data_IF_614892440644
#
_entry.id   IF_614892440644
#
_cell.length_a   1.000
_cell.length_b   1.000
_cell.length_c   1.000
_cell.angle_alpha   90.00
_cell.angle_beta   90.00
_cell.angle_gamma   90.00
#
_symmetry.space_group_name_H-M   'P 1'
#
loop_
_entity.id
_entity.type
_entity.pdbx_description
1 polymer ?
#
# COMPACT_ATOMS: atom_id res chain seq x y z
N UNK A 1 2.11 -3.39 -9.29
CA UNK A 1 2.31 -2.13 -8.09
C UNK A 1 1.91 -2.90 -7.20
N UNK A 2 2.86 -3.08 -5.60
CA UNK A 2 2.83 -3.42 -4.80
C UNK A 2 2.44 -2.77 -3.58
N UNK A 3 1.33 -3.17 -2.43
CA UNK A 3 1.28 -2.74 -0.96
C UNK A 3 1.85 -3.37 -0.17
N UNK A 4 2.72 -3.40 0.70
CA UNK A 4 3.25 -3.76 1.57
C UNK A 4 3.24 -3.14 3.04
N UNK A 5 2.17 -3.60 3.45
CA UNK A 5 2.15 -3.55 5.22
C UNK A 5 3.07 -4.63 5.99
N UNK A 6 3.85 -3.60 7.08
CA UNK A 6 4.86 -3.88 7.69
C UNK A 6 4.25 -3.85 9.26
N UNK A 7 3.72 -4.68 10.70
CA UNK A 7 3.13 -4.28 11.36
C UNK A 7 3.86 -5.04 12.87
N UNK A 8 4.15 -4.75 13.62
CA UNK A 8 4.35 -5.11 15.40
C UNK A 8 3.54 -5.97 15.35
N UNK A 9 3.97 -7.16 15.71
CA UNK A 9 3.01 -8.64 16.01
C UNK A 9 1.84 -7.95 17.21
N UNK A 10 0.58 -8.79 17.08
CA UNK A 10 -0.51 -8.24 17.64
C UNK A 10 -1.44 -6.68 17.87
N UNK A 11 -0.55 -5.84 16.81
CA UNK A 11 -1.25 -4.55 16.50
C UNK A 11 -2.30 -5.09 15.36
N UNK A 12 -2.05 -5.77 14.21
CA UNK A 12 -3.01 -6.23 13.09
C UNK A 12 -3.56 -7.92 13.70
N UNK A 13 -4.69 -8.04 13.87
CA UNK A 13 -5.40 -9.22 14.11
C UNK A 13 -4.74 -10.43 13.15
N UNK A 14 -4.39 -11.24 12.90
CA UNK A 14 -4.36 -12.47 11.80
C UNK A 14 -5.72 -12.32 10.98
N UNK A 15 -6.56 -12.26 11.38
CA UNK A 15 -7.98 -12.20 10.85
C UNK A 15 -8.39 -11.14 10.42
N UNK A 16 -7.55 -10.31 10.20
CA UNK A 16 -8.20 -8.78 9.93
C UNK A 16 -7.00 -8.23 8.76
N UNK A 17 -5.94 -9.38 8.40
CA UNK A 17 -5.03 -8.52 7.68
C UNK A 17 -5.38 -8.99 6.19
N UNK A 18 -5.89 -9.65 5.52
CA UNK A 18 -6.71 -9.29 4.34
C UNK A 18 -7.75 -8.85 4.02
N UNK A 19 -8.84 -8.23 5.13
CA UNK A 19 -9.44 -7.58 4.30
C UNK A 19 -9.10 -6.22 4.56
N UNK A 20 -7.86 -6.02 5.82
CA UNK A 20 -6.71 -4.46 5.69
C UNK A 20 -6.45 -4.33 4.35
N UNK A 21 -5.62 -4.98 3.76
CA UNK A 21 -5.06 -5.26 2.18
C UNK A 21 -5.93 -5.00 1.33
N UNK A 22 -6.83 -5.48 1.38
CA UNK A 22 -7.95 -5.28 0.52
C UNK A 22 -8.39 -4.01 0.43
N UNK A 23 -8.73 -3.54 1.77
CA UNK A 23 -9.26 -1.98 2.11
C UNK A 23 -8.44 -0.62 1.39
N UNK A 24 -7.33 -1.15 1.25
CA UNK A 24 -6.20 -0.48 0.80
C UNK A 24 -5.95 -0.22 -0.64
N UNK A 25 -6.16 -1.56 -0.92
CA UNK A 25 -6.80 -2.07 -2.66
C UNK A 25 -7.42 -1.05 -3.20
N UNK A 26 -8.24 -1.20 -2.63
CA UNK A 26 -9.95 -0.61 -2.88
C UNK A 26 -9.62 0.92 -2.64
N UNK A 27 -9.33 1.44 -1.66
CA UNK A 27 -8.97 2.59 -1.73
C UNK A 27 -8.08 3.56 -2.78
N UNK A 28 -7.07 2.75 -3.42
CA UNK A 28 -6.18 2.96 -4.33
C UNK A 28 -6.89 3.20 -5.50
N UNK A 29 -7.46 2.38 -5.67
CA UNK A 29 -8.44 1.57 -7.17
C UNK A 29 -9.59 2.46 -7.29
N UNK A 30 -10.30 2.98 -6.21
CA UNK A 30 -11.58 4.63 -6.19
C UNK A 30 -10.67 5.71 -6.52
N UNK A 31 -9.77 6.11 -6.07
CA UNK A 31 -9.07 7.38 -5.68
C UNK A 31 -8.39 7.54 -7.64
N UNK A 32 -7.95 6.45 -8.51
CA UNK A 32 -7.96 6.27 -9.58
C UNK A 32 -8.84 5.90 -10.44
N UNK A 33 -10.61 5.87 -10.25
CA UNK A 33 -11.80 5.43 -10.82
C UNK A 33 -11.18 4.22 -12.03
N UNK A 34 -10.75 3.52 -11.17
CA UNK A 34 -9.90 2.07 -11.41
C UNK A 34 -10.47 1.10 -10.82
N UNK A 35 -11.39 0.99 -10.34
CA UNK A 35 -12.00 -0.35 -9.61
C UNK A 35 -12.73 -1.02 -10.82
N UNK A 36 -12.62 -2.58 -10.86
CA UNK A 36 -13.04 -3.17 -10.88
C UNK A 36 -12.06 -3.35 -12.77
N UNK A 37 -10.87 -2.67 -12.77
CA UNK A 37 -10.18 -3.17 -13.89
C UNK A 37 -9.63 -4.47 -13.77
N UNK A 38 -9.38 -5.00 -14.55
CA UNK A 38 -9.01 -6.73 -14.60
C UNK A 38 -7.63 -6.80 -14.65
N UNK A 39 -6.78 -5.44 -15.62
CA UNK A 39 -5.40 -5.77 -15.38
C UNK A 39 -4.88 -5.70 -13.92
N UNK A 40 -5.18 -4.58 -13.09
CA UNK A 40 -5.00 -3.95 -11.71
C UNK A 40 -5.58 -5.11 -10.87
N UNK A 41 -6.60 -5.64 -10.71
CA UNK A 41 -6.94 -6.83 -10.45
C UNK A 41 -6.02 -8.36 -9.87
N UNK A 42 -5.18 -8.17 -11.48
CA UNK A 42 -4.81 -9.25 -11.42
C UNK A 42 -2.91 -8.89 -11.07
N UNK A 43 -2.70 -7.53 -10.92
CA UNK A 43 -1.21 -7.32 -10.40
C UNK A 43 -1.22 -5.84 -9.67
N UNK A 44 -1.93 -5.81 -8.72
CA UNK A 44 -2.22 -5.53 -7.41
C UNK A 44 -1.60 -6.29 -6.47
N UNK A 45 -0.84 -6.41 -6.10
CA UNK A 45 0.03 -7.51 -5.20
C UNK A 45 0.48 -6.99 -4.14
N UNK A 46 0.92 -7.60 -3.10
CA UNK A 46 1.19 -7.39 -1.88
C UNK A 46 1.64 -8.19 -0.52
N UNK A 47 2.01 -8.02 0.50
CA UNK A 47 2.13 -8.91 1.91
C UNK A 47 1.94 -8.38 3.18
N UNK A 48 1.34 -8.86 4.13
CA UNK A 48 1.29 -8.30 5.25
C UNK A 48 2.72 -8.66 6.15
N UNK A 49 3.24 -8.46 6.73
CA UNK A 49 4.61 -8.82 7.55
C UNK A 49 4.67 -8.66 8.94
N UNK A 50 4.44 -9.29 9.52
CA UNK A 50 4.19 -8.86 11.22
C UNK A 50 5.74 -9.23 11.89
N UNK A 51 6.10 -8.25 12.46
CA UNK A 51 7.31 -8.44 13.23
C UNK A 51 7.14 -8.64 14.12
N UNK A 52 7.73 -9.72 15.20
CA UNK A 52 7.66 -9.24 16.90
C UNK A 52 7.83 -8.86 17.45
N UNK A 53 7.20 -8.37 18.40
CA UNK A 53 6.59 -7.29 19.68
C UNK A 53 8.19 -7.65 20.28
N UNK A 54 8.73 -6.10 20.35
CA UNK A 54 10.02 -5.65 20.78
C UNK A 54 11.14 -5.49 19.66
N UNK A 55 10.92 -5.97 18.49
CA UNK A 55 11.76 -5.70 17.07
C UNK A 55 11.52 -4.86 16.41
N UNK A 56 10.75 -4.01 16.69
CA UNK A 56 9.92 -2.81 15.63
C UNK A 56 10.34 -1.58 16.80
N UNK A 57 10.90 -0.34 16.10
CA UNK A 57 11.55 0.56 17.01
C UNK A 57 11.42 1.92 16.18
N UNK A 58 10.89 2.82 17.17
CA UNK A 58 11.08 4.39 17.45
C UNK A 58 12.30 5.05 17.75
N UNK A 59 12.92 5.65 17.42
CA UNK A 59 14.04 6.34 18.15
C UNK A 59 14.78 5.15 18.74
N UNK A 60 14.67 4.51 18.44
CA UNK A 60 15.99 3.47 19.02
C UNK A 60 15.35 2.27 20.02
N UNK A 61 14.23 2.88 20.71
CA UNK A 61 13.13 2.52 21.64
C UNK A 61 12.00 1.33 21.02
N UNK A 62 11.95 0.07 21.35
CA UNK A 62 10.87 -1.01 21.04
C UNK A 62 9.69 -0.07 21.07
N UNK A 63 8.76 -0.34 19.97
CA UNK A 63 7.04 0.83 19.75
C UNK A 63 6.32 0.00 18.70
N UNK A 64 5.30 -0.04 18.98
CA UNK A 64 4.29 -0.49 18.06
C UNK A 64 4.28 0.40 16.61
N UNK A 65 4.44 -0.07 15.36
CA UNK A 65 4.74 1.14 14.56
C UNK A 65 3.66 0.13 13.11
N UNK A 66 2.92 0.65 12.32
CA UNK A 66 2.89 0.08 11.04
C UNK A 66 3.30 0.80 9.75
N UNK A 67 4.02 0.18 9.28
CA UNK A 67 4.46 0.56 7.85
C UNK A 67 3.74 0.56 7.00
N UNK A 68 3.24 1.09 5.91
CA UNK A 68 2.42 0.89 4.35
C UNK A 68 3.45 0.88 3.15
N UNK A 69 4.37 0.54 2.30
CA UNK A 69 4.98 0.96 1.30
C UNK A 69 4.03 0.41 0.20
N UNK A 70 3.68 1.53 -0.52
CA UNK A 70 2.84 1.23 -1.84
C UNK A 70 4.10 1.74 -2.99
N UNK A 71 4.62 0.63 -3.64
CA UNK A 71 5.39 0.55 -4.67
C UNK A 71 4.36 0.93 -6.35
N UNK A 72 4.22 2.17 -6.70
CA UNK A 72 3.39 2.43 -8.00
C UNK A 72 3.85 3.05 -9.03
N UNK A 73 3.55 3.25 -10.19
CA UNK A 73 3.97 3.87 -11.35
C UNK A 73 4.02 5.62 -10.95
N UNK A 74 5.16 6.48 -11.33
CA UNK A 74 5.20 7.81 -11.13
C UNK A 74 3.94 8.64 -11.75
N UNK A 75 3.24 8.12 -12.45
CA UNK A 75 2.25 8.79 -13.14
C UNK A 75 0.41 8.35 -12.03
N UNK A 76 0.99 7.52 -11.36
CA UNK A 76 -0.26 7.02 -10.11
C UNK A 76 0.21 8.17 -8.66
N UNK A 77 -1.32 8.69 -8.26
CA UNK A 77 -0.88 9.81 -7.33
C UNK A 77 -0.06 10.53 -7.45
N UNK A 78 -0.46 11.39 -8.71
CA UNK A 78 0.38 12.13 -9.46
C UNK A 78 -0.18 13.64 -8.55
N UNK A 79 -1.21 13.89 -8.38
CA UNK A 79 -1.68 15.03 -7.89
C UNK A 79 -1.79 15.33 -6.33
N UNK A 80 -1.58 16.33 -5.75
CA UNK A 80 -1.63 16.90 -4.42
C UNK A 80 -3.01 16.10 -3.69
N UNK A 81 -3.86 16.69 -4.16
CA UNK A 81 -5.56 15.73 -3.88
C UNK A 81 -5.68 14.47 -3.46
N UNK A 82 -4.65 13.68 -4.74
CA UNK A 82 -4.73 12.37 -4.70
C UNK A 82 -3.71 12.05 -3.17
N UNK A 83 -2.51 12.52 -3.76
CA UNK A 83 -1.72 12.33 -2.61
C UNK A 83 -2.07 12.39 -1.38
N UNK A 84 -2.44 13.26 -1.14
CA UNK A 84 -3.39 13.76 0.70
C UNK A 84 -4.41 12.57 1.34
N UNK A 85 -5.33 12.36 -0.23
CA UNK A 85 -6.23 11.38 0.44
C UNK A 85 -5.97 10.18 0.53
N UNK A 86 -5.16 9.54 -0.19
CA UNK A 86 -4.21 8.20 -0.34
C UNK A 86 -3.33 8.19 0.71
N UNK A 87 -2.99 8.94 1.66
CA UNK A 87 -2.07 8.81 2.70
C UNK A 87 -2.79 9.21 4.19
N UNK A 88 -4.07 10.15 4.13
CA UNK A 88 -5.03 10.06 4.92
C UNK A 88 -5.85 8.86 4.98
N UNK A 89 -6.43 8.12 3.97
CA UNK A 89 -7.05 7.27 4.18
C UNK A 89 -6.51 6.00 4.71
N UNK A 90 -5.50 5.64 3.91
CA UNK A 90 -4.75 4.57 4.32
C UNK A 90 -4.30 4.58 5.79
N UNK A 91 -3.93 5.53 6.32
CA UNK A 91 -3.82 5.59 7.68
C UNK A 91 -5.15 5.51 8.58
N UNK A 92 -6.34 5.99 8.36
CA UNK A 92 -7.63 5.51 8.91
C UNK A 92 -8.21 4.28 8.55
N UNK A 93 -7.97 3.36 7.13
CA UNK A 93 -7.96 1.86 6.99
C UNK A 93 -7.34 1.26 8.27
N UNK A 94 -5.97 1.60 8.72
CA UNK A 94 -4.94 0.60 9.59
C UNK A 94 -5.62 1.11 11.07
N UNK A 95 -5.70 2.42 11.19
CA UNK A 95 -6.23 2.59 12.71
C UNK A 95 -7.46 2.18 13.09
N UNK A 96 -8.38 1.80 12.20
CA UNK A 96 -9.69 0.91 12.49
C UNK A 96 -9.02 -0.42 12.48
N UNK A 97 -8.89 -0.95 11.58
CA UNK A 97 -8.02 -2.63 11.86
C UNK A 97 -7.38 -2.81 12.93
N UNK A 98 -6.70 -1.70 13.61
CA UNK A 98 -5.38 -1.57 14.91
C UNK A 98 -6.43 -1.88 15.89
N UNK A 99 -7.23 -1.07 16.28
CA UNK A 99 -8.76 -1.01 17.22
C UNK A 99 -8.13 -0.71 18.41
N UNK A 100 -7.02 0.88 18.29
CA UNK A 100 -6.32 1.67 19.17
C UNK A 100 -5.03 0.65 19.99
N UNK A 101 -4.85 -0.48 19.25
CA UNK A 101 -3.03 -0.90 19.59
C UNK A 101 -2.12 -0.69 18.98
N UNK A 102 -1.98 0.89 18.00
CA UNK A 102 -1.10 1.42 17.50
C UNK A 102 -1.83 2.79 17.44
N UNK A 103 -0.67 3.82 17.61
CA UNK A 103 -1.29 5.50 17.60
C UNK A 103 -1.06 5.85 16.03
N UNK A 104 -2.03 6.94 16.37
CA UNK A 104 -2.24 7.82 14.02
C UNK A 104 -0.43 7.74 14.09
N UNK A 105 0.49 8.83 14.95
CA UNK A 105 1.93 8.78 14.56
C UNK A 105 2.66 7.90 14.74
N UNK A 106 2.31 6.47 14.77
CA UNK A 106 2.99 5.77 14.05
C UNK A 106 2.70 4.38 13.22
N UNK A 107 1.51 5.05 12.78
CA UNK A 107 1.31 4.40 11.14
C UNK A 107 2.30 5.35 9.95
N UNK A 108 2.59 4.59 9.05
CA UNK A 108 3.42 5.85 8.26
C UNK A 108 3.37 4.96 6.68
N UNK A 109 3.04 5.72 5.67
CA UNK A 109 2.60 5.43 4.65
C UNK A 109 3.68 6.05 3.87
N UNK A 110 3.96 5.59 3.10
CA UNK A 110 5.01 5.96 1.89
C UNK A 110 4.45 5.31 0.32
N UNK A 111 4.74 6.23 -0.42
CA UNK A 111 4.80 6.01 -2.12
C UNK A 111 6.38 5.95 -2.47
N UNK A 112 6.66 4.77 -3.23
CA UNK A 112 7.87 5.14 -4.13
C UNK A 112 7.62 5.00 -5.42
N UNK A 113 8.43 5.63 -6.25
CA UNK A 113 7.93 5.42 -7.72
C UNK A 113 9.64 4.75 -8.10
N UNK A 114 9.14 3.90 -8.69
CA UNK A 114 10.12 3.09 -9.54
C UNK A 114 10.68 3.71 -10.83
N UNK A 115 12.03 3.79 -11.22
CA UNK A 115 12.13 4.49 -12.66
C UNK A 115 11.61 3.63 -13.94
N UNK A 116 11.22 4.73 -14.54
CA UNK A 116 10.23 4.52 -15.78
C UNK A 116 11.18 3.25 -16.37
N UNK A 117 10.29 2.39 -17.24
CA UNK A 117 10.56 1.10 -17.84
C UNK A 117 11.40 -0.02 -17.34
N UNK A 118 10.89 -0.38 -15.67
CA UNK A 118 11.81 -1.08 -14.79
C UNK A 118 10.34 -1.28 -14.16
N UNK A 119 9.29 -1.99 -14.31
CA UNK A 119 7.86 -2.09 -14.34
C UNK A 119 8.52 -4.19 -14.56
N UNK A 120 8.77 -5.24 -13.55
CA UNK A 120 8.77 -6.15 -14.22
C UNK A 120 8.12 -7.37 -14.01
N UNK A 121 6.71 -7.85 -15.09
CA UNK A 121 5.75 -8.38 -14.93
C UNK A 121 6.34 -10.10 -16.22
N UNK A 122 5.94 -10.66 -15.63
CA UNK A 122 6.11 -11.97 -16.52
C UNK A 122 7.42 -12.01 -17.32
N UNK A 123 8.61 -11.43 -16.89
CA UNK A 123 9.51 -11.40 -17.62
C UNK A 123 9.95 -10.02 -17.98
N UNK A 124 8.99 -9.22 -18.69
CA UNK A 124 8.97 -8.12 -19.16
C UNK A 124 9.12 -6.83 -18.27
N UNK A 125 10.12 -6.01 -18.61
CA UNK A 125 10.30 -4.73 -18.31
C UNK A 125 8.84 -3.86 -19.01
N UNK A 126 8.49 -3.26 -18.03
CA UNK A 126 7.45 -2.45 -18.89
C UNK A 126 7.70 -0.83 -18.43
N UNK A 127 7.60 0.18 -19.42
CA UNK A 127 7.47 1.40 -19.22
C UNK A 127 6.21 1.81 -18.96
N UNK A 128 5.94 3.29 -18.44
CA UNK A 128 4.65 3.83 -18.08
C UNK A 128 3.84 4.05 -19.11
N UNK A 129 4.37 4.30 -20.41
CA UNK A 129 3.60 4.09 -21.19
C UNK A 129 2.26 3.02 -21.82
N UNK A 130 3.34 2.06 -21.54
CA UNK A 130 2.93 0.61 -21.97
C UNK A 130 2.23 -0.19 -20.61
N UNK A 131 2.09 0.40 -19.33
CA UNK A 131 1.12 0.32 -18.41
C UNK A 131 0.10 0.69 -18.00
N UNK A 132 0.03 2.01 -18.84
CA UNK A 132 -1.24 3.15 -19.12
C UNK A 132 -1.64 2.20 -20.39
N UNK A 133 -1.34 2.03 -21.18
CA UNK A 133 -2.16 1.03 -22.29
C UNK A 133 -2.76 -0.19 -21.73
N UNK A 134 -1.80 -1.16 -21.37
CA UNK A 134 -2.47 -2.44 -20.14
C UNK A 134 -3.79 -2.12 -19.69
N UNK A 135 -3.73 -0.77 -19.02
CA UNK A 135 -4.72 -0.01 -17.87
C UNK A 135 -5.81 -0.01 -18.69
N UNK A 136 -5.77 0.95 -19.63
CA UNK A 136 -6.67 1.02 -20.45
C UNK A 136 -7.61 0.14 -21.33
N UNK A 137 -6.90 -0.91 -21.46
CA UNK A 137 -7.42 -1.94 -22.07
C UNK A 137 -8.30 -2.65 -20.93
N UNK A 138 -7.55 -3.20 -19.55
CA UNK A 138 -8.68 -4.20 -17.98
C UNK A 138 -9.42 -3.04 -18.14
#
# INVERSE_FOLDING_TARGET
MTFNILTTEGVLADADKASTHKAITDCFLRLHNLTGNAFLERHVIGEVTSVPSGETFAGGKPENIVIVETLVPSFALNSPGQKQAYVAEVTDIILSAAGGRVERDRVYVNVVYPVDGLWGIAGKAYTNAELIEKISKG
#
